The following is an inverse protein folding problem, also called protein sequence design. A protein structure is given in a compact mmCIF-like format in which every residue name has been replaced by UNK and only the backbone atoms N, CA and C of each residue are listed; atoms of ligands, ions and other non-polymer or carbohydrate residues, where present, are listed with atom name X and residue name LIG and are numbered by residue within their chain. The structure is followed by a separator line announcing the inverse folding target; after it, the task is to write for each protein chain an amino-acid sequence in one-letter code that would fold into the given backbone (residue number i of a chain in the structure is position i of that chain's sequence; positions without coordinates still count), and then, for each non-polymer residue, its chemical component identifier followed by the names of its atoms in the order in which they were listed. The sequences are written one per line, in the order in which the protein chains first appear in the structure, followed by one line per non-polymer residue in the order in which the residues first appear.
data_IF_013234080529
#
_entry.id   IF_013234080529
#
_cell.length_a   1.000
_cell.length_b   1.000
_cell.length_c   1.000
_cell.angle_alpha   90.00
_cell.angle_beta   90.00
_cell.angle_gamma   90.00
#
_symmetry.space_group_name_H-M   'P 1'
#
loop_
_entity.id
_entity.type
_entity.pdbx_description
1 polymer ?
#
# COMPACT_ATOMS: atom_id res chain seq x y z
N UNK A 1 -14.07 -28.78 22.02
CA UNK A 1 -13.64 -27.00 21.51
C UNK A 1 -12.40 -26.53 20.83
N UNK A 2 -12.49 -26.43 19.76
CA UNK A 2 -11.89 -26.11 18.67
C UNK A 2 -11.28 -24.93 19.10
N UNK A 3 -10.03 -24.61 19.33
CA UNK A 3 -9.54 -23.04 19.10
C UNK A 3 -9.74 -22.95 18.20
N UNK A 4 -10.47 -22.08 17.95
CA UNK A 4 -10.67 -21.22 16.56
C UNK A 4 -9.11 -20.26 16.68
N UNK A 5 -7.83 -20.54 16.08
CA UNK A 5 -7.02 -20.12 15.31
C UNK A 5 -7.46 -18.49 15.18
N UNK A 6 -7.25 -17.62 15.80
CA UNK A 6 -7.70 -16.02 15.20
C UNK A 6 -6.45 -15.91 14.67
N UNK A 7 -6.65 -15.94 13.06
CA UNK A 7 -5.60 -15.75 11.51
C UNK A 7 -5.55 -14.61 11.63
N UNK A 8 -4.97 -13.62 12.55
CA UNK A 8 -4.27 -12.68 12.74
C UNK A 8 -4.63 -12.06 10.57
N UNK A 9 -5.35 -10.89 10.71
CA UNK A 9 -5.77 -10.76 9.28
C UNK A 9 -4.36 -9.95 8.91
N UNK A 10 -3.07 -10.81 8.24
CA UNK A 10 -2.08 -10.45 7.68
C UNK A 10 -2.41 -10.84 5.75
N UNK A 11 -3.17 -10.07 5.06
CA UNK A 11 -3.78 -9.47 4.17
C UNK A 11 -2.43 -8.96 3.28
N UNK A 12 -2.33 -9.71 1.57
CA UNK A 12 -0.99 -8.62 0.90
C UNK A 12 -2.26 -8.11 0.28
N UNK A 13 -2.05 -6.37 -0.07
CA UNK A 13 -2.33 -5.86 -0.18
C UNK A 13 -1.66 -5.68 -1.98
N UNK A 14 -2.50 -5.42 -3.26
CA UNK A 14 -1.27 -5.00 -4.29
C UNK A 14 -1.98 -3.51 -4.83
N UNK A 15 -0.49 -2.87 -5.22
CA UNK A 15 -0.47 -1.72 -4.86
C UNK A 15 -0.07 -1.46 -6.57
N UNK A 16 -0.76 -0.63 -7.87
CA UNK A 16 -0.44 -0.67 -9.02
C UNK A 16 -0.43 0.79 -9.50
N UNK A 17 1.24 1.03 -9.67
CA UNK A 17 1.57 2.32 -10.06
C UNK A 17 0.56 3.03 -11.39
N UNK A 18 0.76 4.16 -11.70
CA UNK A 18 0.01 4.92 -12.98
C UNK A 18 0.90 4.13 -14.25
N UNK A 19 2.51 3.74 -13.61
CA UNK A 19 3.02 2.83 -14.99
C UNK A 19 2.97 1.65 -15.39
N UNK A 20 1.67 0.92 -14.63
CA UNK A 20 1.14 -0.48 -14.76
C UNK A 20 1.70 -1.55 -13.81
N UNK A 21 3.06 -0.65 -13.13
CA UNK A 21 3.78 -1.75 -12.30
C UNK A 21 3.20 -1.82 -11.09
N UNK A 22 3.32 -3.33 -10.74
CA UNK A 22 2.66 -3.66 -9.32
C UNK A 22 3.72 -4.33 -8.43
N UNK A 23 3.12 -4.23 -7.54
CA UNK A 23 3.48 -4.35 -5.77
C UNK A 23 2.68 -5.10 -4.97
N UNK A 24 3.37 -5.86 -4.21
CA UNK A 24 3.18 -6.78 -2.99
C UNK A 24 3.70 -6.14 -1.60
N UNK A 25 2.51 -5.46 -0.84
CA UNK A 25 2.78 -4.94 0.06
C UNK A 25 1.86 -5.72 1.68
N UNK A 26 2.30 -6.30 2.66
CA UNK A 26 1.70 -7.09 3.67
C UNK A 26 0.50 -5.80 4.16
N UNK A 27 -0.15 -6.12 4.30
CA UNK A 27 -1.09 -5.31 5.38
C UNK A 27 -1.21 -6.09 6.92
N UNK A 28 -1.32 -4.94 8.27
CA UNK A 28 -1.52 -5.64 9.39
C UNK A 28 -2.48 -4.85 10.03
N UNK A 29 -3.78 -5.15 10.81
CA UNK A 29 -4.68 -4.59 11.70
C UNK A 29 -3.70 -4.16 12.65
N UNK A 30 -3.83 -3.05 13.02
CA UNK A 30 -3.43 -2.35 14.40
C UNK A 30 -4.16 -1.98 15.09
N UNK A 31 -4.08 -1.55 16.52
CA UNK A 31 -5.01 -0.66 17.29
C UNK A 31 -5.81 0.66 16.42
N UNK A 32 -4.44 1.22 15.68
CA UNK A 32 -4.78 2.71 14.97
C UNK A 32 -5.65 2.16 13.68
N UNK A 33 -5.85 1.46 13.21
CA UNK A 33 -6.19 1.35 11.48
C UNK A 33 -5.59 -0.02 10.73
N UNK A 34 -5.69 0.04 9.81
CA UNK A 34 -4.82 -0.91 8.83
C UNK A 34 -3.23 -0.07 8.39
N UNK A 35 -2.13 -0.42 8.25
CA UNK A 35 -1.00 -0.44 8.02
C UNK A 35 0.10 -1.25 7.07
N UNK A 36 0.78 -0.54 6.24
CA UNK A 36 1.41 -0.99 5.37
C UNK A 36 2.72 -1.98 5.61
N UNK A 37 3.27 -2.93 5.74
CA UNK A 37 4.36 -3.18 6.67
C UNK A 37 5.31 -3.70 5.35
N UNK A 38 5.72 -5.34 4.80
CA UNK A 38 6.56 -5.83 4.41
C UNK A 38 6.58 -5.26 2.93
N UNK A 39 7.28 -4.82 2.33
CA UNK A 39 7.08 -4.62 0.92
C UNK A 39 7.16 -2.33 1.10
N UNK A 40 6.40 -2.42 2.00
CA UNK A 40 5.98 -0.50 1.84
C UNK A 40 7.59 0.23 1.73
N UNK A 41 8.73 -0.06 2.20
CA UNK A 41 9.70 0.59 2.09
C UNK A 41 9.91 0.25 0.96
N UNK A 42 10.22 -0.71 0.24
CA UNK A 42 10.75 -1.15 -1.08
C UNK A 42 10.05 -0.51 -2.17
N UNK A 43 8.64 -0.44 -2.04
CA UNK A 43 7.46 -0.06 -2.75
C UNK A 43 7.97 1.71 -3.00
N UNK A 44 8.57 2.69 -1.55
CA UNK A 44 8.75 3.74 -1.74
C UNK A 44 9.63 4.16 -2.09
N UNK A 45 11.06 3.03 -2.03
CA UNK A 45 12.27 3.07 -2.47
C UNK A 45 12.54 3.42 -4.30
N UNK A 46 11.79 2.36 -4.74
CA UNK A 46 11.59 2.29 -5.98
C UNK A 46 10.98 3.08 -7.16
N UNK A 47 9.98 3.67 -6.48
CA UNK A 47 8.70 4.79 -6.84
C UNK A 47 9.70 6.26 -6.87
N UNK A 48 10.42 6.17 -5.45
CA UNK A 48 11.17 7.33 -5.45
C UNK A 48 10.29 8.40 -4.67
N UNK A 49 9.63 7.65 -3.72
CA UNK A 49 8.40 8.02 -3.03
C UNK A 49 9.24 9.54 -1.79
N UNK A 50 8.70 10.62 -1.61
CA UNK A 50 9.25 11.34 -0.51
C UNK A 50 8.33 11.82 0.41
N UNK A 51 8.70 12.36 1.41
CA UNK A 51 8.34 12.81 2.40
C UNK A 51 7.51 13.79 2.21
N UNK A 52 7.33 14.56 0.95
CA UNK A 52 6.73 15.65 0.73
C UNK A 52 5.69 15.44 -0.34
N UNK A 53 5.96 13.94 -0.85
CA UNK A 53 4.82 13.69 -2.06
C UNK A 53 3.57 13.18 -1.37
N UNK A 54 2.48 13.01 -2.10
CA UNK A 54 1.00 13.15 -2.07
C UNK A 54 0.99 11.89 -2.79
N UNK A 55 0.22 11.03 -1.85
CA UNK A 55 -0.15 9.40 -2.54
C UNK A 55 -1.69 9.42 -2.65
N UNK A 56 -2.14 9.09 -3.88
CA UNK A 56 -4.10 9.29 -3.97
C UNK A 56 -3.96 7.43 -3.97
N UNK A 57 -4.47 6.91 -3.01
CA UNK A 57 -5.07 5.52 -3.08
C UNK A 57 -6.27 5.12 -3.76
N UNK A 58 -7.24 4.57 -4.85
CA UNK A 58 -7.81 3.98 -5.06
C UNK A 58 -8.31 2.82 -5.13
N UNK A 59 -8.92 2.49 -3.98
CA UNK A 59 -9.44 1.38 -3.47
C UNK A 59 -10.67 0.42 -4.35
N UNK A 60 -10.02 -0.76 -4.84
CA UNK A 60 -10.84 -1.50 -5.95
C UNK A 60 -11.35 -2.50 -5.09
N UNK A 61 -11.48 -2.86 -3.91
CA UNK A 61 -12.01 -4.46 -3.31
C UNK A 61 -10.42 -5.36 -3.17
N UNK A 62 -11.24 -6.00 -2.13
CA UNK A 62 -10.25 -6.82 -2.09
C UNK A 62 -8.32 -6.68 -1.75
N UNK A 63 -8.17 -6.26 -1.28
CA UNK A 63 -6.65 -5.21 -0.97
C UNK A 63 -6.53 -4.87 -2.85
N UNK A 64 -6.68 -4.42 -3.46
CA UNK A 64 -6.36 -4.13 -4.69
C UNK A 64 -6.24 -2.60 -4.86
N UNK A 65 -5.75 -2.10 -4.81
CA UNK A 65 -5.17 -0.23 -5.23
C UNK A 65 -4.62 -0.10 -6.08
N UNK A 66 -5.24 1.15 -6.68
CA UNK A 66 -4.43 2.22 -7.78
C UNK A 66 -3.94 3.17 -7.23
N UNK A 67 -2.68 3.65 -7.34
CA UNK A 67 -1.68 4.59 -6.64
C UNK A 67 -0.98 5.33 -7.50
N UNK A 68 -1.30 6.73 -7.64
CA UNK A 68 -0.96 7.86 -8.01
C UNK A 68 -0.20 8.22 -7.08
N UNK A 69 1.53 8.59 -7.84
CA UNK A 69 2.03 9.57 -6.81
C UNK A 69 2.78 11.05 -7.08
N UNK A 70 2.17 12.26 -6.69
CA UNK A 70 2.31 13.37 -6.69
C UNK A 70 3.66 14.02 -5.90
N UNK A 71 4.29 14.81 -6.68
CA UNK A 71 5.19 15.52 -6.00
C UNK A 71 4.67 16.75 -4.81
N UNK A 72 5.32 17.57 -4.00
CA UNK A 72 4.96 18.43 -3.66
C UNK A 72 4.28 19.32 -3.82
N UNK A 73 4.49 19.48 -5.67
CA UNK A 73 3.75 20.78 -6.19
C UNK A 73 2.89 20.23 -6.71
N UNK A 74 2.28 18.90 -6.15
CA UNK A 74 0.54 18.51 -6.71
C UNK A 74 0.94 17.57 -8.50
N UNK A 75 2.28 17.90 -9.31
CA UNK A 75 2.49 17.24 -10.21
C UNK A 75 2.63 15.66 -10.43
N UNK A 76 2.19 14.99 -11.12
CA UNK A 76 2.01 13.65 -11.07
C UNK A 76 3.83 13.32 -11.49
N UNK A 77 3.93 12.70 -10.62
CA UNK A 77 5.57 12.10 -11.32
C UNK A 77 5.35 11.05 -12.41
N UNK A 78 6.84 10.96 -13.26
CA UNK A 78 6.35 9.89 -14.47
C UNK A 78 7.06 9.01 -14.66
#
# INVERSE_FOLDING_TARGET
MEEEEEEEPSGVATLTVSSGRKWHVKVSKEDNGVVFRDGWKRFCRENSVRITDFLQFTYHGNLQFSVDIFDKTGLRTN
#
